data_IF_063710567551
#
_entry.id   IF_063710567551
#
_cell.length_a   1.000
_cell.length_b   1.000
_cell.length_c   1.000
_cell.angle_alpha   90.00
_cell.angle_beta   90.00
_cell.angle_gamma   90.00
#
_symmetry.space_group_name_H-M   'P 1'
#
loop_
_entity.id
_entity.type
_entity.pdbx_description
1 polymer ?
#
# COMPACT_ATOMS: atom_id res chain seq x y z
N UNK A 1 49.06 32.50 -45.90
CA UNK A 1 49.40 32.34 -44.79
C UNK A 1 49.02 32.45 -44.01
N UNK A 2 48.80 31.24 -42.51
CA UNK A 2 49.44 30.27 -42.46
C UNK A 2 49.31 29.79 -40.69
N UNK A 3 48.80 28.91 -40.49
CA UNK A 3 49.24 27.83 -40.55
C UNK A 3 48.75 26.51 -39.12
N UNK A 4 48.36 25.37 -39.18
CA UNK A 4 48.92 24.09 -38.42
C UNK A 4 48.83 23.80 -37.26
N UNK A 5 48.17 23.15 -36.66
CA UNK A 5 48.54 21.38 -36.08
C UNK A 5 47.44 21.20 -34.75
N UNK A 6 46.92 19.58 -35.63
CA UNK A 6 47.11 18.52 -35.38
C UNK A 6 47.60 18.20 -33.82
N UNK A 7 47.32 17.23 -32.96
CA UNK A 7 46.25 15.82 -33.29
C UNK A 7 46.49 15.46 -31.79
N UNK A 8 45.73 14.30 -31.63
CA UNK A 8 45.09 13.38 -30.55
C UNK A 8 45.96 11.81 -30.33
N UNK A 9 45.95 11.08 -30.12
CA UNK A 9 45.52 10.32 -28.62
C UNK A 9 46.61 9.31 -28.01
N UNK A 10 46.57 9.06 -26.77
CA UNK A 10 47.40 7.48 -26.47
C UNK A 10 46.52 7.26 -25.70
N UNK A 11 45.60 5.68 -24.73
CA UNK A 11 46.13 4.29 -25.38
C UNK A 11 46.70 3.61 -23.92
N UNK A 12 45.79 3.18 -23.03
CA UNK A 12 46.57 1.48 -22.73
C UNK A 12 45.94 1.24 -21.29
N UNK A 13 44.40 0.36 -21.48
CA UNK A 13 44.58 -1.14 -21.18
C UNK A 13 45.20 -1.30 -19.73
N UNK A 14 43.94 -1.94 -19.10
CA UNK A 14 43.47 -3.24 -18.62
C UNK A 14 43.76 -4.26 -18.04
N UNK A 15 43.59 -4.62 -16.65
CA UNK A 15 43.03 -6.26 -16.51
C UNK A 15 42.92 -6.45 -14.86
N UNK A 16 41.81 -7.29 -15.05
CA UNK A 16 41.85 -8.31 -14.19
C UNK A 16 41.99 -8.72 -12.86
N UNK A 17 40.73 -8.92 -12.04
CA UNK A 17 40.99 -9.86 -10.92
C UNK A 17 39.69 -10.00 -10.14
N UNK A 18 39.15 -11.18 -10.35
CA UNK A 18 38.35 -12.10 -9.73
C UNK A 18 38.93 -12.97 -8.54
N UNK A 19 38.38 -12.79 -7.75
CA UNK A 19 38.53 -13.74 -6.71
C UNK A 19 37.61 -14.00 -5.64
N UNK A 20 36.94 -15.78 -5.92
CA UNK A 20 35.82 -16.54 -5.61
C UNK A 20 36.82 -16.87 -4.47
N UNK A 21 36.26 -16.73 -3.17
CA UNK A 21 36.85 -17.64 -1.84
C UNK A 21 36.53 -18.66 -1.99
N UNK A 22 36.82 -19.77 -1.68
CA UNK A 22 35.98 -21.42 -1.20
C UNK A 22 35.47 -21.76 0.03
N UNK A 23 34.62 -22.65 0.35
CA UNK A 23 34.64 -23.04 1.30
C UNK A 23 35.86 -24.24 1.39
N UNK A 24 36.13 -24.22 3.20
CA UNK A 24 36.82 -25.85 3.39
C UNK A 24 36.20 -26.24 4.73
N UNK A 25 36.06 -27.39 4.65
CA UNK A 25 35.26 -28.11 6.02
C UNK A 25 36.65 -28.79 6.17
N UNK A 26 37.53 -29.45 7.63
CA UNK A 26 38.05 -30.05 7.83
C UNK A 26 37.52 -32.00 8.29
N UNK A 27 38.26 -32.58 7.37
CA UNK A 27 37.31 -33.92 7.86
C UNK A 27 38.26 -34.19 8.78
N UNK A 28 37.49 -35.42 9.95
CA UNK A 28 38.14 -35.60 11.09
C UNK A 28 37.57 -36.98 10.80
N UNK A 29 39.37 -38.33 10.91
CA UNK A 29 39.14 -39.57 10.56
C UNK A 29 38.01 -40.55 11.90
N UNK A 30 37.54 -41.30 11.23
CA UNK A 30 37.62 -42.83 11.70
C UNK A 30 38.57 -43.42 12.63
N UNK A 31 38.11 -44.03 13.98
CA UNK A 31 38.80 -45.04 14.37
C UNK A 31 37.77 -46.08 14.81
N UNK A 32 38.21 -47.67 14.12
CA UNK A 32 37.11 -48.70 14.24
C UNK A 32 38.10 -49.19 15.52
N UNK A 33 37.55 -50.02 16.38
CA UNK A 33 37.85 -51.35 17.44
C UNK A 33 37.38 -51.27 18.45
N UNK A 34 37.02 -52.41 19.04
CA UNK A 34 36.90 -53.04 20.51
C UNK A 34 36.07 -53.13 21.72
N UNK A 35 35.46 -54.43 21.34
CA UNK A 35 34.69 -55.40 22.25
C UNK A 35 35.23 -55.01 23.86
N UNK A 36 34.79 -54.97 24.95
CA UNK A 36 35.20 -55.39 26.30
C UNK A 36 33.96 -55.44 27.37
N UNK A 37 33.20 -56.83 27.36
CA UNK A 37 32.46 -57.23 28.41
C UNK A 37 32.65 -56.47 29.81
N UNK A 38 31.19 -55.85 30.42
CA UNK A 38 31.15 -55.72 31.52
C UNK A 38 29.36 -55.96 31.74
N UNK A 39 29.30 -56.83 32.67
CA UNK A 39 28.11 -57.29 33.31
C UNK A 39 26.91 -56.07 33.70
N UNK A 40 25.61 -56.37 33.20
CA UNK A 40 24.44 -55.41 33.16
C UNK A 40 24.00 -55.77 34.88
N UNK A 41 23.79 -55.51 35.90
CA UNK A 41 23.15 -55.59 36.89
C UNK A 41 21.92 -54.57 36.63
N UNK A 42 21.08 -55.44 36.34
CA UNK A 42 19.53 -54.63 36.45
C UNK A 42 19.22 -54.62 37.81
N UNK A 43 18.98 -52.69 38.05
CA UNK A 43 18.55 -52.40 38.71
C UNK A 43 17.18 -51.65 38.71
N UNK A 44 16.13 -52.56 39.11
CA UNK A 44 14.43 -52.19 39.03
C UNK A 44 14.44 -50.18 39.09
N UNK A 45 13.56 -49.58 38.08
CA UNK A 45 13.61 -48.45 37.96
C UNK A 45 11.84 -48.30 38.44
N UNK A 46 11.52 -47.65 39.40
CA UNK A 46 10.03 -47.83 39.98
C UNK A 46 9.47 -46.79 39.05
N UNK A 47 7.54 -46.94 38.74
CA UNK A 47 7.48 -46.35 37.45
C UNK A 47 7.06 -45.05 38.08
N UNK A 48 7.66 -43.97 37.05
CA UNK A 48 7.23 -42.80 37.18
C UNK A 48 6.13 -42.40 37.09
N UNK A 49 5.50 -41.79 38.37
CA UNK A 49 4.02 -41.39 38.58
C UNK A 49 3.88 -40.32 37.27
N UNK A 50 2.76 -40.09 36.64
CA UNK A 50 2.01 -39.45 35.44
C UNK A 50 1.37 -37.67 36.53
N UNK A 51 1.99 -37.28 36.42
CA UNK A 51 1.79 -36.01 36.97
C UNK A 51 1.77 -35.06 35.76
N UNK A 52 0.24 -35.35 35.32
CA UNK A 52 -0.58 -34.45 34.17
C UNK A 52 -0.77 -33.40 35.07
N UNK A 53 -0.42 -31.98 34.59
CA UNK A 53 -1.48 -30.78 35.33
C UNK A 53 -2.76 -30.86 35.04
N UNK A 54 -3.39 -30.65 36.29
CA UNK A 54 -4.55 -30.07 36.13
C UNK A 54 -5.24 -29.03 34.67
N UNK A 55 -6.57 -29.67 34.07
CA UNK A 55 -7.15 -28.52 32.91
C UNK A 55 -7.54 -27.80 33.59
N UNK A 56 -6.71 -26.46 33.36
CA UNK A 56 -7.88 -25.19 33.74
C UNK A 56 -8.82 -25.28 32.97
N UNK A 57 -9.76 -25.02 33.18
CA UNK A 57 -10.99 -25.21 32.30
C UNK A 57 -11.35 -23.94 32.18
N UNK A 58 -10.70 -23.20 30.30
CA UNK A 58 -10.94 -22.50 29.82
C UNK A 58 -12.75 -21.97 30.04
N UNK A 59 -12.62 -20.69 30.78
CA UNK A 59 -13.92 -20.21 31.23
C UNK A 59 -14.23 -19.82 29.66
N UNK A 60 -16.24 -20.62 29.60
CA UNK A 60 -16.41 -20.22 28.65
C UNK A 60 -16.31 -18.72 28.21
N UNK A 61 -15.32 -18.12 27.24
CA UNK A 61 -15.43 -17.20 27.02
C UNK A 61 -16.61 -16.26 26.66
N UNK A 62 -17.63 -15.17 27.18
CA UNK A 62 -18.74 -14.59 26.29
C UNK A 62 -18.77 -13.99 25.09
N UNK A 63 -17.64 -14.33 24.65
CA UNK A 63 -17.85 -13.74 23.08
C UNK A 63 -18.16 -14.60 21.75
N UNK A 64 -18.86 -15.40 22.50
CA UNK A 64 -19.83 -16.48 21.32
C UNK A 64 -20.91 -15.71 20.73
N UNK A 65 -21.71 -14.90 21.85
CA UNK A 65 -22.73 -14.33 22.11
C UNK A 65 -22.71 -12.89 21.30
N UNK A 66 -21.43 -12.33 21.29
CA UNK A 66 -21.40 -11.32 20.96
C UNK A 66 -20.68 -11.03 19.38
N UNK A 67 -19.95 -11.81 19.25
CA UNK A 67 -19.55 -12.23 17.47
C UNK A 67 -20.73 -12.33 17.35
N UNK A 68 -22.25 -12.84 17.59
CA UNK A 68 -22.97 -13.56 16.71
C UNK A 68 -23.94 -12.03 16.27
N UNK A 69 -23.58 -11.09 17.27
CA UNK A 69 -24.40 -9.57 17.01
C UNK A 69 -23.60 -8.95 15.91
N UNK A 70 -22.25 -8.78 15.93
CA UNK A 70 -21.07 -8.19 15.37
C UNK A 70 -21.06 -8.56 13.91
N UNK A 71 -21.85 -10.05 13.72
CA UNK A 71 -21.75 -10.34 12.17
C UNK A 71 -22.30 -9.99 11.00
N UNK A 72 -22.85 -8.66 11.01
CA UNK A 72 -23.46 -8.00 10.25
C UNK A 72 -22.16 -7.62 9.24
N UNK A 73 -22.96 -8.16 8.07
CA UNK A 73 -21.89 -7.19 6.36
C UNK A 73 -20.89 -6.54 6.83
N UNK A 74 -21.94 -5.14 7.12
CA UNK A 74 -21.06 -3.61 6.99
C UNK A 74 -20.46 -3.65 8.14
N UNK A 75 -20.65 -4.46 9.65
CA UNK A 75 -19.37 -4.61 10.79
C UNK A 75 -17.83 -5.18 10.48
N UNK A 76 -18.23 -6.35 9.50
CA UNK A 76 -17.44 -7.36 9.13
C UNK A 76 -16.84 -6.14 8.01
N UNK A 77 -16.85 -5.55 7.27
CA UNK A 77 -16.66 -4.20 6.13
C UNK A 77 -15.58 -3.60 6.63
N UNK A 78 -16.14 -2.67 7.97
CA UNK A 78 -15.69 -1.73 8.44
C UNK A 78 -14.61 -2.05 9.30
N UNK A 79 -14.60 -3.30 9.74
CA UNK A 79 -13.36 -4.45 10.65
C UNK A 79 -12.38 -4.74 9.50
N UNK A 80 -12.81 -4.92 8.46
CA UNK A 80 -11.40 -4.92 7.53
C UNK A 80 -10.96 -3.88 6.86
N UNK A 81 -11.67 -2.82 6.81
CA UNK A 81 -10.80 -1.62 6.16
C UNK A 81 -9.91 -1.23 7.21
N UNK A 82 -10.82 -1.26 8.61
CA UNK A 82 -10.40 -0.55 9.41
C UNK A 82 -8.49 -1.36 9.89
N UNK A 83 -8.53 -2.48 9.94
CA UNK A 83 -7.10 -3.01 10.20
C UNK A 83 -6.29 -3.19 8.53
N UNK A 84 -7.05 -2.68 7.75
CA UNK A 84 -6.24 -2.50 6.26
C UNK A 84 -5.37 -0.97 6.25
N UNK A 85 -3.86 -1.40 6.03
CA UNK A 85 -3.54 -0.26 5.90
C UNK A 85 -3.34 0.59 4.88
N UNK A 86 -4.47 0.09 3.78
CA UNK A 86 -3.95 0.28 2.10
C UNK A 86 -5.82 0.67 1.83
N UNK A 87 -5.62 1.06 0.46
CA UNK A 87 -7.27 1.19 0.38
C UNK A 87 -7.49 -0.42 -0.31
N UNK A 88 -8.48 -1.21 -0.05
CA UNK A 88 -9.25 -2.20 -1.07
C UNK A 88 -10.01 -2.26 -1.65
N UNK A 89 -9.75 -2.84 -3.01
CA UNK A 89 -10.61 -2.80 -3.99
C UNK A 89 -12.19 -3.97 -3.69
N UNK A 90 -12.65 -3.79 -3.97
CA UNK A 90 -14.23 -4.52 -4.36
C UNK A 90 -14.46 -5.81 -4.36
N UNK A 91 -13.24 -6.32 -5.13
CA UNK A 91 -13.16 -7.49 -5.19
C UNK A 91 -12.58 -8.16 -4.30
N UNK A 92 -11.70 -7.95 -3.69
CA UNK A 92 -10.99 -8.18 -2.14
C UNK A 92 -11.69 -8.05 -1.48
N UNK A 93 -12.79 -7.55 -1.23
CA UNK A 93 -13.89 -7.34 -0.20
C UNK A 93 -14.76 -8.40 -0.69
N UNK A 94 -14.95 -8.85 -2.04
CA UNK A 94 -16.08 -9.86 -2.16
C UNK A 94 -15.28 -11.26 -1.49
N UNK A 95 -14.28 -11.57 -1.91
CA UNK A 95 -13.40 -12.45 -1.67
C UNK A 95 -13.11 -12.60 -0.14
N UNK A 96 -13.14 -11.74 0.63
CA UNK A 96 -13.24 -11.54 1.95
C UNK A 96 -13.91 -12.24 2.61
N UNK A 97 -15.15 -11.58 2.29
CA UNK A 97 -16.31 -11.68 3.05
C UNK A 97 -17.59 -13.08 2.23
N UNK A 98 -16.96 -13.27 1.76
CA UNK A 98 -18.26 -14.42 0.71
C UNK A 98 -18.89 -13.75 -0.19
N UNK A 99 -18.84 -12.74 0.00
CA UNK A 99 -20.29 -12.10 -0.86
C UNK A 99 -20.69 -11.34 -2.35
N UNK A 100 -21.34 -11.21 -2.86
CA UNK A 100 -21.64 -10.84 -4.25
C UNK A 100 -21.51 -8.99 -4.09
N UNK A 101 -21.52 -8.56 -5.27
CA UNK A 101 -21.10 -7.22 -5.30
C UNK A 101 -22.14 -6.26 -4.74
N UNK A 102 -23.84 -6.82 -4.98
CA UNK A 102 -24.82 -6.19 -4.36
C UNK A 102 -24.64 -5.88 -2.93
N UNK A 103 -24.47 -7.16 -2.34
CA UNK A 103 -24.60 -7.17 -0.73
C UNK A 103 -23.47 -6.18 -0.01
N UNK A 104 -22.62 -6.09 -1.14
CA UNK A 104 -21.30 -5.17 -0.07
C UNK A 104 -21.78 -3.87 -0.70
N UNK A 105 -22.32 -3.96 -1.76
CA UNK A 105 -22.27 -2.27 -2.35
C UNK A 105 -23.82 -1.35 -1.39
N UNK A 106 -24.88 -2.28 -0.88
CA UNK A 106 -25.61 -2.21 0.15
C UNK A 106 -25.23 -1.94 1.55
N UNK A 107 -24.28 -3.05 1.81
CA UNK A 107 -23.19 -3.03 3.31
C UNK A 107 -22.52 -1.64 3.04
N UNK A 108 -21.84 -1.09 1.93
CA UNK A 108 -21.16 0.42 2.25
C UNK A 108 -22.22 1.97 2.31
N UNK A 109 -23.08 1.11 1.81
CA UNK A 109 -24.32 2.40 1.64
C UNK A 109 -24.38 2.21 3.46
N UNK A 110 -25.01 1.67 4.13
CA UNK A 110 -25.06 1.52 5.78
C UNK A 110 -24.15 1.83 6.31
N UNK A 111 -22.78 1.34 6.05
CA UNK A 111 -21.68 1.82 6.30
C UNK A 111 -21.52 3.01 6.81
N UNK A 112 -22.03 4.36 5.09
CA UNK A 112 -21.51 5.20 4.86
C UNK A 112 -22.74 6.02 6.12
N UNK A 113 -23.94 5.90 5.81
CA UNK A 113 -25.03 6.35 7.10
C UNK A 113 -24.69 6.24 8.33
N UNK A 114 -24.03 5.22 8.69
CA UNK A 114 -23.45 4.67 10.23
C UNK A 114 -22.42 5.53 10.72
N UNK A 115 -21.63 5.78 9.73
CA UNK A 115 -20.02 6.87 9.81
C UNK A 115 -20.57 8.26 9.98
N UNK A 116 -21.80 9.10 9.63
CA UNK A 116 -22.70 9.90 9.74
C UNK A 116 -21.94 10.80 11.02
N UNK A 117 -21.72 11.96 11.59
CA UNK A 117 -21.74 12.83 12.84
C UNK A 117 -20.26 12.19 13.25
N UNK A 118 -19.66 10.96 12.62
CA UNK A 118 -18.18 10.36 13.13
C UNK A 118 -16.93 11.38 12.94
N UNK A 119 -16.29 10.65 14.10
CA UNK A 119 -14.72 11.19 13.17
C UNK A 119 -13.94 10.71 11.91
N UNK A 120 -14.48 9.51 11.43
CA UNK A 120 -13.68 8.97 10.32
C UNK A 120 -15.00 8.64 9.15
N UNK A 121 -14.33 8.62 8.07
CA UNK A 121 -15.25 8.61 6.68
C UNK A 121 -14.61 7.43 5.85
N UNK A 122 -15.73 7.21 5.02
CA UNK A 122 -15.63 5.94 3.73
C UNK A 122 -15.32 6.85 2.71
N UNK A 123 -14.21 6.59 2.06
CA UNK A 123 -13.73 7.05 0.57
C UNK A 123 -13.89 6.13 -0.20
N UNK A 124 -14.37 6.74 -1.56
CA UNK A 124 -14.28 5.50 -2.58
C UNK A 124 -13.68 6.50 -3.90
N UNK A 125 -12.92 5.67 -4.05
CA UNK A 125 -12.20 6.24 -5.62
C UNK A 125 -12.38 4.98 -6.82
N UNK A 126 -13.02 4.82 -7.60
CA UNK A 126 -13.73 4.16 -8.49
C UNK A 126 -14.18 2.45 -8.00
N UNK A 127 -12.92 1.62 -7.82
CA UNK A 127 -13.12 0.18 -7.04
C UNK A 127 -12.53 0.09 -5.59
N UNK A 128 -11.71 1.46 -5.50
CA UNK A 128 -10.73 0.96 -4.41
C UNK A 128 -12.26 2.14 -3.27
N UNK A 129 -11.44 1.46 -2.35
CA UNK A 129 -12.61 1.66 -0.78
C UNK A 129 -11.61 1.76 0.49
N UNK A 130 -11.27 2.99 0.91
CA UNK A 130 -10.82 3.55 2.27
C UNK A 130 -11.19 3.95 3.07
N UNK A 131 -10.86 3.79 4.79
CA UNK A 131 -11.68 4.51 5.81
C UNK A 131 -10.48 5.33 6.44
N UNK A 132 -10.75 6.43 6.14
CA UNK A 132 -9.84 7.53 6.71
C UNK A 132 -10.48 8.39 7.70
N UNK A 133 -10.10 9.79 8.25
CA UNK A 133 -10.27 10.29 9.54
C UNK A 133 -10.89 11.72 8.88
N UNK A 134 -12.04 11.78 9.41
CA UNK A 134 -12.57 13.18 8.67
C UNK A 134 -11.69 14.51 9.25
N UNK A 135 -11.46 15.44 8.00
CA UNK A 135 -10.71 16.16 7.78
C UNK A 135 -10.74 17.61 9.14
N UNK A 136 -12.32 17.56 9.70
CA UNK A 136 -12.46 18.39 10.71
C UNK A 136 -11.84 18.14 11.65
N UNK A 137 -11.44 16.93 12.02
CA UNK A 137 -10.28 16.52 13.20
C UNK A 137 -8.80 16.57 12.80
N UNK A 138 -8.57 16.53 11.69
CA UNK A 138 -7.28 16.72 11.12
C UNK A 138 -6.03 17.33 11.96
N UNK A 139 -5.98 18.66 12.93
CA UNK A 139 -5.64 19.19 13.66
C UNK A 139 -5.23 18.13 15.39
N UNK A 140 -6.37 17.87 15.41
CA UNK A 140 -6.06 16.72 16.72
C UNK A 140 -5.54 15.62 16.08
N UNK A 141 -5.27 14.85 15.13
CA UNK A 141 -4.79 13.35 14.20
C UNK A 141 -3.03 14.03 14.24
N UNK A 142 -2.66 15.40 13.97
CA UNK A 142 -1.40 16.16 13.60
C UNK A 142 -0.56 16.30 14.82
N UNK A 143 -1.40 16.57 16.25
CA UNK A 143 -0.76 16.45 17.41
C UNK A 143 -0.39 15.42 18.30
N UNK A 144 -0.95 14.38 18.12
CA UNK A 144 -1.21 12.89 18.17
C UNK A 144 0.26 12.26 17.85
N UNK A 145 -0.27 12.34 16.12
CA UNK A 145 1.04 11.37 15.28
C UNK A 145 2.17 11.76 14.80
N UNK A 146 2.18 13.33 15.06
CA UNK A 146 3.35 13.99 14.53
C UNK A 146 3.86 13.68 12.85
N UNK A 147 3.32 13.23 11.84
CA UNK A 147 3.47 13.04 10.65
C UNK A 147 4.76 13.35 10.15
N UNK A 148 5.64 13.12 9.69
CA UNK A 148 6.19 13.63 8.76
C UNK A 148 5.43 14.35 7.38
N UNK A 149 5.88 15.94 7.38
CA UNK A 149 4.88 16.98 6.45
C UNK A 149 5.49 17.01 5.55
N UNK A 150 5.23 16.49 4.37
CA UNK A 150 5.62 16.30 2.61
C UNK A 150 5.62 17.60 2.27
N UNK A 151 6.70 17.67 1.86
CA UNK A 151 6.93 19.09 1.31
C UNK A 151 5.18 20.03 0.83
N UNK A 152 4.90 21.55 0.54
CA UNK A 152 3.75 21.97 -0.21
C UNK A 152 4.45 21.56 -1.54
N UNK A 153 3.03 21.58 -2.09
CA UNK A 153 3.08 21.42 -3.78
C UNK A 153 2.95 23.39 -4.14
N UNK A 154 3.70 23.10 -5.36
CA UNK A 154 3.89 24.57 -5.84
C UNK A 154 2.55 25.24 -6.30
N UNK A 155 2.48 26.34 -6.31
CA UNK A 155 0.77 27.11 -7.03
C UNK A 155 0.82 26.24 -9.03
N UNK A 156 2.12 26.35 -9.29
CA UNK A 156 1.77 25.44 -10.74
C UNK A 156 1.38 23.95 -10.33
N UNK A 157 1.91 23.16 -9.48
CA UNK A 157 1.49 21.59 -9.14
C UNK A 157 0.41 21.56 -8.73
N UNK A 158 -0.87 23.00 -8.19
CA UNK A 158 -2.20 22.79 -7.85
C UNK A 158 -2.98 22.96 -8.59
N UNK A 159 -2.42 24.04 -9.71
CA UNK A 159 -3.55 24.04 -10.92
C UNK A 159 -3.37 23.10 -11.86
N UNK A 160 -2.05 22.07 -11.64
CA UNK A 160 -2.11 21.39 -13.38
C UNK A 160 -3.31 19.79 -12.39
N UNK A 161 -2.89 19.63 -11.36
CA UNK A 161 -3.06 18.90 -10.53
C UNK A 161 -4.79 19.25 -10.41
N UNK A 162 -5.10 20.30 -10.15
CA UNK A 162 -7.00 20.64 -10.72
C UNK A 162 -7.28 20.40 -12.04
N UNK A 163 -6.51 20.58 -13.27
CA UNK A 163 -7.01 20.40 -14.08
C UNK A 163 -6.99 18.51 -14.80
N UNK A 164 -6.35 17.72 -13.85
CA UNK A 164 -6.35 16.28 -14.40
C UNK A 164 -7.68 16.40 -13.44
N UNK A 165 -7.61 16.35 -12.44
CA UNK A 165 -9.06 16.21 -11.35
C UNK A 165 -10.41 16.35 -12.11
N UNK A 166 -10.72 17.83 -12.94
CA UNK A 166 -11.28 17.91 -13.77
C UNK A 166 -12.15 17.73 -14.81
N UNK A 167 -10.61 17.37 -15.32
CA UNK A 167 -10.84 16.87 -16.78
C UNK A 167 -10.45 15.42 -17.07
N UNK A 168 -9.66 14.48 -16.11
CA UNK A 168 -9.64 13.13 -16.49
C UNK A 168 -10.79 12.32 -16.84
N UNK A 169 -9.94 11.30 -17.69
CA UNK A 169 -8.87 10.89 -18.27
C UNK A 169 -8.11 11.76 -19.52
N UNK A 170 -7.66 12.60 -18.68
CA UNK A 170 -6.65 13.63 -20.17
C UNK A 170 -5.19 13.27 -20.40
N UNK A 171 -4.48 13.43 -21.36
CA UNK A 171 -3.11 13.60 -22.17
C UNK A 171 -2.84 14.93 -21.58
N UNK A 172 -1.37 14.38 -21.61
CA UNK A 172 -0.01 15.70 -20.91
C UNK A 172 -0.58 16.85 -22.24
N UNK A 173 -0.89 16.40 -23.44
CA UNK A 173 -0.61 17.33 -24.49
C UNK A 173 -1.96 18.52 -24.02
N UNK A 174 -2.82 17.96 -23.90
CA UNK A 174 -4.16 18.91 -23.12
C UNK A 174 -3.99 19.25 -22.15
N UNK A 175 -3.40 19.28 -21.15
CA UNK A 175 -3.03 19.97 -20.15
C UNK A 175 -1.75 21.02 -20.65
N UNK A 176 -1.06 20.80 -21.10
CA UNK A 176 -0.10 21.84 -21.86
C UNK A 176 -1.01 23.01 -22.60
N UNK A 177 -2.01 22.66 -23.41
CA UNK A 177 -2.94 23.52 -24.07
C UNK A 177 -3.42 24.79 -23.16
N UNK A 178 -4.19 23.59 -22.55
CA UNK A 178 -4.94 24.94 -20.84
C UNK A 178 -3.86 25.49 -20.37
N UNK A 179 -2.47 25.16 -20.04
CA UNK A 179 -1.90 25.82 -19.15
C UNK A 179 -0.85 26.83 -19.95
N UNK A 180 -0.44 26.61 -21.26
CA UNK A 180 0.26 27.63 -22.20
C UNK A 180 1.63 27.13 -22.00
N UNK A 181 1.94 26.72 -21.08
CA UNK A 181 3.60 25.89 -20.63
C UNK A 181 3.89 24.49 -20.68
N UNK A 182 5.00 24.02 -20.51
CA UNK A 182 5.29 22.95 -20.30
C UNK A 182 5.29 22.24 -18.42
N UNK A 183 4.96 21.41 -18.93
CA UNK A 183 4.22 20.72 -17.21
C UNK A 183 4.68 19.23 -16.97
N UNK A 184 5.91 18.57 -17.84
CA UNK A 184 6.04 17.47 -17.60
C UNK A 184 6.99 17.41 -15.88
N UNK A 185 7.89 17.72 -15.91
CA UNK A 185 8.38 18.09 -14.41
C UNK A 185 7.24 17.96 -13.04
N UNK A 186 5.95 18.51 -13.38
CA UNK A 186 4.68 18.47 -12.60
C UNK A 186 4.68 17.17 -12.31
N UNK A 187 4.19 16.93 -13.25
CA UNK A 187 3.90 15.60 -14.04
C UNK A 187 4.16 14.81 -13.36
N UNK A 188 5.14 14.62 -13.76
CA UNK A 188 6.48 13.21 -12.75
C UNK A 188 6.40 13.48 -11.00
N UNK A 189 6.53 14.98 -10.88
CA UNK A 189 6.40 15.20 -9.25
C UNK A 189 5.15 14.74 -8.78
N UNK A 190 3.26 14.64 -9.23
CA UNK A 190 2.75 14.10 -8.96
C UNK A 190 2.43 12.64 -9.50
N UNK A 191 2.97 12.22 -10.00
CA UNK A 191 2.86 10.76 -9.69
C UNK A 191 4.21 10.26 -9.15
N UNK A 192 4.94 10.92 -8.72
CA UNK A 192 5.77 9.91 -7.27
C UNK A 192 5.80 10.61 -6.14
N UNK A 193 4.12 11.26 -5.80
CA UNK A 193 3.53 11.65 -5.08
C UNK A 193 2.56 10.43 -4.60
N UNK A 194 1.96 9.74 -5.96
CA UNK A 194 0.71 9.19 -6.01
C UNK A 194 -0.19 9.90 -5.86
N UNK A 195 -0.15 11.11 -6.40
CA UNK A 195 -1.56 11.83 -6.49
C UNK A 195 -2.18 12.03 -7.98
N UNK A 196 -1.68 11.78 -8.76
CA UNK A 196 -1.85 11.15 -10.06
C UNK A 196 -1.70 9.65 -10.67
N UNK A 197 -2.32 9.24 -11.48
CA UNK A 197 -1.64 8.06 -12.29
C UNK A 197 -2.14 7.40 -13.71
N UNK A 198 -1.44 6.62 -14.11
CA UNK A 198 -2.11 6.36 -15.29
C UNK A 198 -3.26 5.68 -15.84
N UNK A 199 -4.07 6.25 -16.31
CA UNK A 199 -5.88 5.04 -16.09
C UNK A 199 -5.92 4.58 -17.47
N UNK A 200 -4.67 4.58 -18.74
CA UNK A 200 -4.79 4.31 -19.88
C UNK A 200 -4.18 5.03 -20.45
N UNK A 201 -4.27 4.77 -22.03
CA UNK A 201 -3.84 5.00 -23.48
C UNK A 201 -4.66 5.44 -24.09
N UNK A 202 -4.52 7.12 -24.85
CA UNK A 202 -5.46 7.67 -26.03
C UNK A 202 -5.29 6.96 -27.41
N UNK A 203 -6.20 7.16 -27.64
CA UNK A 203 -6.11 6.74 -29.18
C UNK A 203 -5.49 7.58 -30.27
N UNK A 204 -4.93 8.27 -30.18
CA UNK A 204 -4.39 8.98 -31.00
C UNK A 204 -2.57 9.04 -31.39
N UNK A 205 -2.39 9.53 -32.06
CA UNK A 205 -0.85 9.16 -32.80
C UNK A 205 0.26 9.01 -31.35
N UNK A 206 1.00 7.49 -31.66
CA UNK A 206 1.31 7.53 -30.58
C UNK A 206 1.03 6.68 -29.05
N UNK A 207 -0.27 6.47 -29.31
CA UNK A 207 -1.13 6.69 -28.13
C UNK A 207 -0.58 6.99 -26.39
N UNK A 208 -1.05 8.30 -26.45
CA UNK A 208 -0.51 9.27 -25.29
C UNK A 208 -1.01 8.46 -24.08
N UNK A 209 0.14 8.83 -23.32
CA UNK A 209 -0.71 8.41 -21.78
C UNK A 209 -1.69 9.39 -20.92
N UNK A 210 -2.83 8.37 -20.49
CA UNK A 210 -3.70 9.37 -20.18
C UNK A 210 -3.74 9.36 -18.23
N UNK A 211 -3.72 10.68 -17.58
CA UNK A 211 -3.58 11.04 -16.43
C UNK A 211 -5.25 10.96 -16.06
N UNK A 212 -5.38 10.65 -14.89
CA UNK A 212 -6.20 10.49 -13.85
C UNK A 212 -6.11 10.44 -11.94
N UNK A 213 -6.88 11.06 -10.99
CA UNK A 213 -6.26 11.18 -9.89
C UNK A 213 -6.37 9.64 -9.01
N UNK A 214 -6.04 9.52 -7.67
CA UNK A 214 -5.89 8.23 -6.91
C UNK A 214 -6.58 8.52 -5.82
N UNK A 215 -6.59 7.01 -5.17
CA UNK A 215 -7.07 7.42 -3.74
C UNK A 215 -6.25 8.41 -2.85
N UNK A 216 -4.84 8.53 -2.96
CA UNK A 216 -4.24 9.28 -2.23
C UNK A 216 -4.44 10.78 -2.44
N UNK A 217 -5.17 11.24 -3.87
CA UNK A 217 -5.69 12.59 -3.69
C UNK A 217 -6.64 13.13 -3.23
N UNK A 218 -7.74 11.80 -3.16
CA UNK A 218 -8.49 11.83 -2.08
C UNK A 218 -8.36 12.29 -0.47
N UNK A 219 -7.44 11.45 0.04
CA UNK A 219 -6.86 11.68 0.77
C UNK A 219 -6.38 12.87 1.52
N UNK A 220 -5.49 13.34 0.63
CA UNK A 220 -4.80 14.49 1.25
C UNK A 220 -5.91 15.65 1.13
N UNK A 221 -7.01 15.93 0.01
CA UNK A 221 -7.86 16.80 -0.28
C UNK A 221 -8.89 16.45 0.40
N UNK A 222 -8.65 14.99 1.81
CA UNK A 222 -9.95 15.63 2.48
C UNK A 222 -11.13 15.08 1.97
N UNK A 223 -11.62 14.14 1.07
CA UNK A 223 -12.39 14.03 0.51
C UNK A 223 -13.31 12.30 0.11
N UNK A 224 -14.16 12.26 0.35
CA UNK A 224 -15.37 10.92 0.17
C UNK A 224 -15.46 10.61 -1.15
N UNK A 225 -15.44 11.49 -1.99
CA UNK A 225 -15.65 10.85 -3.69
C UNK A 225 -14.88 11.85 -4.43
N UNK A 226 -14.65 11.81 -6.02
CA UNK A 226 -14.61 12.90 -7.18
C UNK A 226 -15.84 13.82 -7.01
N UNK A 227 -17.16 12.82 -6.43
CA UNK A 227 -18.36 13.93 -6.52
C UNK A 227 -18.45 14.74 -5.45
N UNK A 228 -17.35 14.94 -4.95
CA UNK A 228 -17.67 16.21 -3.86
C UNK A 228 -16.72 17.57 -4.44
N UNK A 229 -16.02 17.38 -5.26
CA UNK A 229 -15.38 18.10 -6.14
C UNK A 229 -15.84 19.41 -6.36
N UNK A 230 -15.72 20.75 -6.11
CA UNK A 230 -16.50 21.75 -6.18
C UNK A 230 -16.55 21.59 -7.72
N UNK A 231 -17.55 21.95 -8.56
CA UNK A 231 -18.35 22.28 -9.79
C UNK A 231 -17.27 23.49 -10.18
N UNK A 232 -16.66 23.22 -10.87
CA UNK A 232 -15.77 25.01 -11.54
C UNK A 232 -17.54 25.93 -11.93
N UNK A 233 -17.34 26.92 -11.36
CA UNK A 233 -18.22 28.04 -11.68
C UNK A 233 -17.98 28.09 -13.21
N UNK A 234 -18.57 28.42 -14.18
CA UNK A 234 -18.30 28.51 -15.39
C UNK A 234 -19.19 30.06 -15.30
N UNK A 235 -18.16 31.06 -15.16
CA UNK A 235 -18.05 32.27 -15.38
C UNK A 235 -19.02 32.85 -16.23
N UNK A 236 -19.74 33.43 -16.32
CA UNK A 236 -20.01 34.63 -17.18
C UNK A 236 -19.40 35.81 -17.29
#
# INVERSE_FOLDING_TARGET
MDARREARPHHAEAQRGAHRAARAHPRIRRSVGGCGHIRCRARAVAPLVDQRPPERAFRAHPHRNEARRLTTLPAAIEAILFSSNRPLTLRELQHATDSDRTAIENALGELREALEGRGVMLMRHHDELHLATRPAFAAAVRRALRPEVSGKLSAAAYETLAIVAYQQPVPRSRIEDVRGVNCESVLTNLELRDLIAEVGRGSGPGQPKLYGTTMRFLQVMGLESLDHLPKPSVGG
#
